data_IF_611859959343
#
_entry.id   IF_611859959343
#
_cell.length_a   1.000
_cell.length_b   1.000
_cell.length_c   1.000
_cell.angle_alpha   90.00
_cell.angle_beta   90.00
_cell.angle_gamma   90.00
#
_symmetry.space_group_name_H-M   'P 1'
#
loop_
_entity.id
_entity.type
_entity.pdbx_description
1 polymer ?
#
# COMPACT_ATOMS: atom_id res chain seq x y z
N UNK A 1 -6.77 -25.93 2.73
CA UNK A 1 -6.51 -24.44 2.30
C UNK A 1 -5.89 -23.79 3.51
N UNK A 2 -4.78 -23.19 3.36
CA UNK A 2 -3.88 -22.55 4.43
C UNK A 2 -4.10 -21.21 4.11
N UNK A 3 -5.35 -20.20 5.07
CA UNK A 3 -5.78 -19.17 5.00
C UNK A 3 -4.30 -18.46 5.31
N UNK A 4 -3.43 -18.35 4.09
CA UNK A 4 -2.44 -17.25 4.37
C UNK A 4 -2.78 -15.58 3.93
N UNK A 5 -3.75 -15.29 4.34
CA UNK A 5 -3.88 -14.07 5.07
C UNK A 5 -2.33 -13.12 5.50
N UNK A 6 -2.08 -12.38 4.36
CA UNK A 6 -0.57 -11.59 4.83
C UNK A 6 -1.19 -10.86 5.99
N UNK A 7 -0.14 -10.57 6.80
CA UNK A 7 -0.17 -9.80 8.02
C UNK A 7 -0.06 -8.11 7.95
N UNK A 8 0.35 -8.14 6.68
CA UNK A 8 0.94 -6.64 6.41
C UNK A 8 0.19 -6.45 4.87
N UNK A 9 -0.16 -4.93 4.84
CA UNK A 9 -0.47 -4.03 4.13
C UNK A 9 -0.12 -3.16 3.71
N UNK A 10 0.25 -2.35 2.47
CA UNK A 10 0.38 -1.26 2.00
C UNK A 10 -0.84 -0.46 2.23
N UNK A 11 -0.56 1.05 2.52
CA UNK A 11 -1.57 1.79 2.36
C UNK A 11 -1.88 3.02 1.85
N UNK A 12 -1.19 3.13 0.73
CA UNK A 12 -0.77 3.65 -0.37
C UNK A 12 -1.79 4.61 -0.69
N UNK A 13 -2.96 3.94 -1.01
CA UNK A 13 -4.08 4.54 -0.86
C UNK A 13 -4.25 5.75 -0.61
N UNK A 14 -4.68 5.15 0.91
CA UNK A 14 -5.41 6.14 1.64
C UNK A 14 -4.15 7.07 2.21
N UNK A 15 -3.19 7.30 1.64
CA UNK A 15 -2.13 8.25 1.88
C UNK A 15 -2.68 9.38 0.22
N UNK A 16 -2.24 8.56 -0.69
CA UNK A 16 -2.46 9.56 -1.92
C UNK A 16 -4.15 9.89 -1.93
N UNK A 17 -4.62 9.10 -1.57
CA UNK A 17 -6.49 10.06 -1.42
C UNK A 17 -6.15 10.89 -0.16
N UNK A 18 -5.27 10.79 0.59
CA UNK A 18 -5.07 11.76 1.92
C UNK A 18 -4.43 13.27 1.72
N UNK A 19 -3.74 12.47 0.58
CA UNK A 19 -3.01 14.09 0.01
C UNK A 19 -3.76 14.68 -1.34
N UNK A 20 -5.14 14.49 -2.04
CA UNK A 20 -5.85 15.10 -2.61
C UNK A 20 -5.33 15.14 -3.92
N UNK A 21 -4.31 14.09 -4.02
CA UNK A 21 -3.59 13.83 -5.79
C UNK A 21 -3.78 12.47 -6.17
N UNK A 22 -4.01 12.89 -7.58
CA UNK A 22 -4.32 11.22 -8.31
C UNK A 22 -2.95 10.31 -8.10
N UNK A 23 -3.24 9.05 -8.71
CA UNK A 23 -2.20 8.14 -8.79
C UNK A 23 -0.89 8.42 -9.61
N UNK A 24 -1.61 9.11 -10.95
CA UNK A 24 -0.57 9.62 -11.58
C UNK A 24 0.32 10.44 -11.73
N UNK A 25 -0.35 11.64 -10.35
CA UNK A 25 1.17 12.41 -9.87
C UNK A 25 1.47 12.10 -8.90
N UNK A 26 1.26 10.88 -8.24
CA UNK A 26 2.30 10.18 -7.07
C UNK A 26 2.89 9.43 -8.07
N UNK A 27 3.05 9.11 -8.65
CA UNK A 27 3.94 8.04 -9.65
C UNK A 27 4.84 9.07 -10.11
N UNK A 28 4.50 10.39 -11.03
CA UNK A 28 5.72 11.43 -11.43
C UNK A 28 6.20 12.07 -10.15
N UNK A 29 5.70 12.14 -8.90
CA UNK A 29 6.35 12.48 -7.73
C UNK A 29 7.59 12.18 -7.38
N UNK A 30 7.40 10.40 -7.16
CA UNK A 30 8.07 9.60 -6.80
C UNK A 30 9.12 8.66 -7.61
N UNK A 31 8.58 8.83 -9.03
CA UNK A 31 9.74 8.70 -10.16
C UNK A 31 10.11 7.12 -10.24
N UNK A 32 8.65 6.23 -10.31
CA UNK A 32 8.39 4.92 -10.38
C UNK A 32 8.00 4.67 -11.42
N UNK A 33 7.69 3.20 -12.08
CA UNK A 33 7.19 2.77 -13.12
C UNK A 33 5.63 2.56 -12.88
N UNK A 34 5.06 3.17 -13.50
CA UNK A 34 3.40 3.12 -13.91
C UNK A 34 2.71 2.07 -13.55
N UNK A 35 3.15 0.87 -13.72
CA UNK A 35 2.47 -0.40 -13.47
C UNK A 35 2.83 -0.66 -12.26
N UNK A 36 3.86 -0.47 -11.19
CA UNK A 36 4.44 -0.36 -9.58
C UNK A 36 3.59 0.67 -9.11
N UNK A 37 3.50 2.02 -9.42
CA UNK A 37 2.55 3.02 -9.08
C UNK A 37 0.73 2.19 -8.94
N UNK A 38 0.12 1.93 -9.88
CA UNK A 38 -1.17 1.22 -10.23
C UNK A 38 -1.26 0.21 -9.60
N UNK A 39 -0.38 -0.70 -9.23
CA UNK A 39 -0.38 -2.09 -8.35
C UNK A 39 -0.50 -1.64 -6.66
N UNK A 40 0.21 -0.93 -6.34
CA UNK A 40 0.70 -0.43 -5.27
C UNK A 40 -0.65 0.38 -4.62
N UNK A 41 -1.02 1.40 -5.68
CA UNK A 41 -2.27 2.19 -5.42
C UNK A 41 -3.37 1.18 -5.34
N UNK A 42 -3.72 0.12 -6.25
CA UNK A 42 -4.89 -0.56 -6.12
C UNK A 42 -5.46 -2.02 -5.10
N UNK A 43 -3.93 -2.51 -5.06
CA UNK A 43 -3.69 -3.72 -4.10
C UNK A 43 -3.08 -3.47 -3.39
N UNK A 44 -4.04 -3.37 -2.25
CA UNK A 44 -3.45 -3.70 -0.71
C UNK A 44 -2.18 -5.04 -0.38
N UNK A 45 -2.02 -5.72 -0.36
CA UNK A 45 -1.66 -6.65 -0.60
C UNK A 45 0.31 -6.89 -1.74
N UNK A 46 0.22 -5.82 -2.19
CA UNK A 46 1.20 -5.86 -3.56
C UNK A 46 1.96 -4.48 -2.51
N UNK A 47 3.13 -5.23 -1.79
CA UNK A 47 4.20 -4.31 -0.88
C UNK A 47 5.17 -3.50 -2.02
N UNK A 48 5.77 -2.05 -1.18
CA UNK A 48 6.84 -1.88 -2.41
C UNK A 48 7.65 -2.71 -1.66
N UNK A 49 8.88 -2.67 -3.08
CA UNK A 49 9.97 -2.92 -2.59
C UNK A 49 10.99 -1.82 -1.68
N UNK A 50 11.93 -2.36 -1.00
CA UNK A 50 12.54 -1.31 -0.11
C UNK A 50 12.95 -0.22 -1.07
N UNK A 51 13.37 -0.38 -2.41
CA UNK A 51 13.88 1.04 -3.33
C UNK A 51 12.66 1.92 -3.13
N UNK A 52 11.74 1.47 -3.49
CA UNK A 52 10.53 2.29 -3.63
C UNK A 52 9.89 2.80 -2.52
N UNK A 53 9.76 2.14 -2.00
CA UNK A 53 9.74 2.25 -0.02
C UNK A 53 10.72 3.66 0.20
N UNK A 54 12.20 3.68 0.16
CA UNK A 54 12.58 4.60 0.11
C UNK A 54 12.32 5.78 -0.36
N UNK A 55 12.43 5.70 -2.25
CA UNK A 55 12.21 7.14 -2.93
C UNK A 55 10.49 7.28 -2.42
N UNK A 56 9.55 7.16 -2.08
CA UNK A 56 8.50 7.47 -1.44
C UNK A 56 8.79 8.02 0.01
N UNK A 57 9.46 7.47 0.55
CA UNK A 57 9.72 8.09 2.13
C UNK A 57 10.46 9.29 1.92
N UNK A 58 11.55 9.52 0.95
CA UNK A 58 12.23 10.68 0.97
C UNK A 58 11.70 12.02 0.06
N UNK A 59 10.59 11.45 -0.70
CA UNK A 59 9.43 12.07 -1.99
C UNK A 59 8.98 13.32 -0.94
N UNK A 60 8.14 12.34 0.17
CA UNK A 60 7.34 12.96 0.74
C UNK A 60 7.54 13.39 2.49
N UNK A 61 9.15 13.30 2.69
CA UNK A 61 9.44 13.35 3.87
C UNK A 61 8.48 12.45 5.27
N UNK A 62 8.58 11.29 5.05
CA UNK A 62 7.40 10.40 5.90
C UNK A 62 8.17 9.18 6.17
N UNK A 63 7.62 8.75 7.74
CA UNK A 63 7.54 7.12 8.00
C UNK A 63 7.09 6.14 7.00
N UNK A 64 7.80 5.43 6.92
CA UNK A 64 7.21 3.65 6.58
C UNK A 64 6.05 3.29 7.16
N UNK A 65 6.09 3.79 8.31
CA UNK A 65 4.64 3.14 9.16
C UNK A 65 3.58 4.09 8.40
N UNK A 66 3.88 4.82 7.97
CA UNK A 66 2.10 5.74 7.53
C UNK A 66 2.29 4.56 5.85
N UNK A 67 2.79 3.97 5.50
CA UNK A 67 2.64 3.21 4.26
C UNK A 67 2.21 1.73 4.67
N UNK A 68 2.44 1.36 5.11
CA UNK A 68 2.34 -0.01 5.81
C UNK A 68 1.34 0.06 7.12
N UNK A 69 0.97 -0.94 7.08
CA UNK A 69 -0.06 -1.51 8.58
C UNK A 69 -0.09 -3.03 8.08
N UNK A 70 0.14 -3.15 9.96
CA UNK A 70 -0.56 -5.31 10.46
C UNK A 70 -1.74 -5.37 10.92
N UNK A 71 -2.00 -6.00 10.25
CA UNK A 71 -3.87 -6.42 10.30
C UNK A 71 -3.34 -8.22 10.94
N UNK A 72 -4.28 -7.41 12.09
CA UNK A 72 -4.59 -8.61 13.40
C UNK A 72 -5.27 -9.94 12.83
N UNK A 73 -4.76 -11.19 13.05
CA UNK A 73 -5.29 -12.29 12.60
C UNK A 73 -7.40 -12.21 12.82
N UNK A 74 -7.79 -11.58 13.98
CA UNK A 74 -8.99 -11.74 13.77
C UNK A 74 -9.78 -10.81 12.83
N UNK A 75 -9.64 -9.55 11.70
CA UNK A 75 -9.59 -8.62 11.41
C UNK A 75 -9.52 -10.05 10.07
N UNK A 76 -8.02 -10.58 9.50
CA UNK A 76 -8.23 -11.11 8.22
C UNK A 76 -9.21 -12.25 8.31
N UNK A 77 -9.12 -13.39 9.42
CA UNK A 77 -10.68 -13.84 9.45
C UNK A 77 -12.22 -13.08 9.11
N UNK A 78 -12.57 -12.09 9.45
CA UNK A 78 -13.29 -11.45 9.22
C UNK A 78 -13.93 -11.17 7.74
N UNK A 79 -12.61 -10.52 7.21
CA UNK A 79 -12.81 -10.56 5.81
C UNK A 79 -12.63 -11.72 5.12
N UNK A 80 -11.98 -12.70 5.90
CA UNK A 80 -12.35 -14.38 4.42
C UNK A 80 -13.64 -14.70 4.94
N UNK A 81 -14.23 -14.40 5.60
CA UNK A 81 -15.86 -14.84 5.79
C UNK A 81 -17.11 -14.12 5.02
N UNK A 82 -16.55 -12.61 4.69
CA UNK A 82 -17.77 -11.71 4.48
C UNK A 82 -17.77 -11.99 3.14
N UNK A 83 -17.30 -12.71 2.09
CA UNK A 83 -17.92 -12.87 0.32
C UNK A 83 -18.99 -13.73 0.73
N UNK A 84 -20.10 -12.88 0.79
CA UNK A 84 -21.73 -14.05 -0.42
C UNK A 84 -21.44 -12.78 -1.67
#
# INVERSE_FOLDING_TARGET
MSLFVVPVINTIKEFVDAQGITPYQFRKDVGIAQRTAYDLYNNPLQLPSSSVLTKICDRYEIQPSLLLKWVPIVEREAMASGGD
#
